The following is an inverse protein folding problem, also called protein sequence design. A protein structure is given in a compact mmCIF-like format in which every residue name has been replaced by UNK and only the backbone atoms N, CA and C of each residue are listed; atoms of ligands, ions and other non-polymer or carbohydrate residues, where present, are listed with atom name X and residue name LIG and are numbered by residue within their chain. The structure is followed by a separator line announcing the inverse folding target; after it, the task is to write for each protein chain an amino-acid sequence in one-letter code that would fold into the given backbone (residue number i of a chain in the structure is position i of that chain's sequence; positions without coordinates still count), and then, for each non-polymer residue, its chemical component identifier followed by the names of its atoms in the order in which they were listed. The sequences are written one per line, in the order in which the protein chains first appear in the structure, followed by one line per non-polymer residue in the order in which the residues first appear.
data_IF_234433711164
#
_entry.id   IF_234433711164
#
_cell.length_a   1.000
_cell.length_b   1.000
_cell.length_c   1.000
_cell.angle_alpha   90.00
_cell.angle_beta   90.00
_cell.angle_gamma   90.00
#
_symmetry.space_group_name_H-M   'P 1'
#
loop_
_entity.id
_entity.type
_entity.pdbx_description
1 polymer ?
#
# COMPACT_ATOMS: atom_id res chain seq x y z
N UNK A 1 -10.91 -29.54 24.69
CA UNK A 1 -10.24 -28.91 23.99
C UNK A 1 -8.81 -28.80 24.18
N UNK A 2 -8.16 -29.27 24.29
CA UNK A 2 -6.94 -29.01 25.60
C UNK A 2 -6.09 -27.84 24.04
N UNK A 3 -5.84 -26.45 24.73
CA UNK A 3 -5.58 -25.62 24.25
C UNK A 3 -3.81 -25.62 24.52
N UNK A 4 -3.19 -26.12 23.47
CA UNK A 4 -1.56 -26.69 23.68
C UNK A 4 -1.00 -24.94 24.12
N UNK A 5 -0.47 -25.06 24.99
CA UNK A 5 0.34 -23.58 25.45
C UNK A 5 1.65 -23.59 24.71
N UNK A 6 1.59 -22.86 23.41
CA UNK A 6 2.52 -22.67 22.28
C UNK A 6 3.23 -21.78 23.24
N UNK A 7 4.61 -22.26 23.14
CA UNK A 7 5.50 -21.56 24.16
C UNK A 7 6.06 -19.99 23.56
N UNK A 8 5.85 -19.08 24.42
CA UNK A 8 6.15 -17.76 23.84
C UNK A 8 7.78 -17.48 23.36
N UNK A 9 7.43 -16.42 22.37
CA UNK A 9 9.14 -16.27 22.06
C UNK A 9 9.84 -16.15 23.00
N UNK A 10 9.76 -15.05 24.01
CA UNK A 10 10.63 -15.12 25.24
C UNK A 10 10.52 -16.41 26.13
N UNK A 11 9.96 -17.19 26.13
CA UNK A 11 10.10 -18.46 26.82
C UNK A 11 11.28 -19.39 26.07
N UNK A 12 11.37 -19.27 24.70
CA UNK A 12 11.91 -20.55 23.88
C UNK A 12 13.62 -19.71 24.03
N UNK A 13 13.61 -17.93 23.64
CA UNK A 13 14.89 -17.49 23.56
C UNK A 13 15.35 -17.45 25.16
N UNK A 14 14.82 -17.56 25.72
CA UNK A 14 15.33 -18.14 27.51
C UNK A 14 16.13 -19.66 27.85
N UNK A 15 14.79 -20.44 27.09
CA UNK A 15 14.99 -21.61 27.43
C UNK A 15 16.75 -22.13 26.28
N UNK A 16 16.62 -21.60 25.23
CA UNK A 16 17.71 -21.86 24.24
C UNK A 16 18.82 -21.19 25.45
N UNK A 17 18.86 -20.01 25.59
CA UNK A 17 20.28 -19.26 26.39
C UNK A 17 20.79 -20.08 27.77
N UNK A 18 19.43 -19.91 28.55
CA UNK A 18 19.85 -21.50 29.33
C UNK A 18 20.42 -22.72 29.02
N UNK A 19 20.01 -23.23 27.97
CA UNK A 19 20.98 -24.81 28.02
C UNK A 19 21.53 -24.70 27.30
N UNK A 20 22.70 -23.53 26.71
CA UNK A 20 23.44 -22.89 26.00
C UNK A 20 24.36 -22.89 27.33
N UNK A 21 23.99 -22.20 28.49
CA UNK A 21 25.01 -21.75 29.64
C UNK A 21 25.37 -22.57 30.49
N UNK A 22 24.16 -23.63 30.42
CA UNK A 22 24.35 -25.17 31.41
C UNK A 22 25.37 -25.64 30.62
N UNK A 23 25.18 -26.50 29.34
CA UNK A 23 26.03 -26.89 28.64
C UNK A 23 26.90 -26.46 28.57
N UNK A 24 27.75 -25.29 28.04
CA UNK A 24 28.73 -24.47 28.04
C UNK A 24 29.77 -24.92 29.60
N UNK A 25 29.05 -24.12 30.89
CA UNK A 25 29.41 -24.23 31.86
C UNK A 25 29.68 -26.19 32.26
N UNK A 26 28.97 -27.11 31.89
CA UNK A 26 29.12 -28.42 31.95
C UNK A 26 30.36 -28.93 31.74
N UNK A 27 30.87 -28.11 30.41
CA UNK A 27 31.69 -28.63 29.62
C UNK A 27 33.24 -28.45 30.72
N UNK A 28 32.94 -26.80 30.84
CA UNK A 28 33.92 -26.42 31.76
C UNK A 28 33.97 -26.87 33.13
N UNK A 29 33.57 -26.98 33.78
CA UNK A 29 33.72 -27.96 34.98
C UNK A 29 34.10 -29.51 34.52
N UNK A 30 33.88 -30.21 33.74
CA UNK A 30 34.45 -31.39 33.14
C UNK A 30 35.78 -31.20 32.96
N UNK A 31 35.85 -29.94 31.96
CA UNK A 31 37.75 -29.95 31.62
C UNK A 31 38.74 -29.53 32.75
N UNK A 32 38.10 -28.51 33.95
CA UNK A 32 38.54 -28.56 35.06
C UNK A 32 39.28 -29.82 35.66
N UNK A 33 38.10 -30.88 36.33
CA UNK A 33 38.03 -31.89 36.79
C UNK A 33 39.05 -32.88 35.88
N UNK A 34 39.30 -32.63 34.58
CA UNK A 34 39.79 -33.55 34.25
C UNK A 34 41.19 -33.24 34.49
N UNK A 35 41.51 -31.37 34.12
CA UNK A 35 43.14 -31.02 34.30
C UNK A 35 43.74 -31.24 35.87
N UNK A 36 42.69 -31.17 36.89
CA UNK A 36 43.09 -31.47 38.00
C UNK A 36 43.76 -33.18 38.64
N UNK A 37 42.59 -33.61 37.52
CA UNK A 37 42.78 -35.54 37.69
C UNK A 37 44.01 -35.58 37.21
N UNK A 38 44.34 -35.21 35.70
CA UNK A 38 45.60 -35.26 34.99
C UNK A 38 46.77 -35.00 35.68
N UNK A 39 47.03 -33.70 36.52
CA UNK A 39 48.14 -32.60 37.05
C UNK A 39 48.45 -33.59 38.48
N UNK A 40 47.35 -34.04 38.94
CA UNK A 40 47.88 -34.59 40.21
C UNK A 40 47.88 -36.24 40.05
N UNK A 41 47.87 -37.02 39.12
CA UNK A 41 48.18 -38.09 38.81
C UNK A 41 49.68 -38.68 39.75
N UNK A 42 49.96 -39.95 40.40
CA UNK A 42 50.72 -39.99 40.82
C UNK A 42 52.09 -40.46 40.06
N UNK A 43 53.04 -39.54 40.18
CA UNK A 43 54.26 -40.02 39.46
C UNK A 43 54.42 -41.45 40.12
N UNK A 44 54.93 -42.68 38.90
CA UNK A 44 56.10 -43.97 39.31
C UNK A 44 56.82 -43.84 40.53
N UNK A 45 57.86 -42.47 40.90
CA UNK A 45 58.62 -42.70 41.32
C UNK A 45 58.59 -42.82 42.88
N UNK A 46 57.75 -43.00 43.47
CA UNK A 46 58.07 -43.54 44.97
C UNK A 46 58.12 -44.96 44.91
N UNK A 47 59.36 -45.02 45.83
CA UNK A 47 59.57 -46.40 46.02
C UNK A 47 58.84 -47.24 46.89
N UNK A 48 58.68 -48.62 46.49
CA UNK A 48 57.57 -49.41 46.81
C UNK A 48 58.10 -49.96 48.17
N UNK A 49 56.35 -49.68 49.36
CA UNK A 49 56.95 -49.90 50.84
C UNK A 49 57.58 -48.64 51.76
N UNK A 50 57.27 -47.29 50.87
CA UNK A 50 57.18 -45.73 51.17
C UNK A 50 55.85 -46.04 52.04
N UNK A 51 56.27 -45.58 53.55
CA UNK A 51 54.88 -45.36 54.65
C UNK A 51 55.16 -44.00 54.73
N UNK A 52 54.05 -43.10 54.76
CA UNK A 52 53.56 -41.83 55.03
C UNK A 52 53.03 -41.80 56.79
N UNK A 53 53.31 -41.65 57.78
CA UNK A 53 52.84 -41.43 59.05
C UNK A 53 52.08 -40.01 59.27
N UNK A 54 50.21 -40.54 59.25
CA UNK A 54 49.35 -39.68 59.45
C UNK A 54 49.48 -39.01 61.15
N UNK A 55 49.18 -37.88 61.03
CA UNK A 55 48.97 -37.29 62.30
C UNK A 55 48.13 -37.70 63.32
N UNK A 56 47.40 -39.11 63.25
CA UNK A 56 46.64 -39.76 64.43
C UNK A 56 47.79 -40.95 64.38
N UNK A 57 48.84 -41.15 64.39
CA UNK A 57 50.08 -41.94 64.39
C UNK A 57 50.05 -43.58 63.89
N UNK A 58 48.81 -43.60 62.22
CA UNK A 58 49.11 -44.46 61.86
C UNK A 58 49.80 -44.40 60.50
N UNK A 59 50.07 -45.61 60.03
CA UNK A 59 50.98 -45.73 59.10
C UNK A 59 50.49 -45.93 57.99
N UNK A 60 50.49 -45.39 56.95
CA UNK A 60 49.70 -45.63 55.64
C UNK A 60 50.82 -45.49 53.67
N UNK A 61 50.52 -46.21 53.51
CA UNK A 61 51.52 -47.11 51.73
C UNK A 61 50.71 -45.05 51.24
N UNK A 62 52.12 -44.28 51.02
CA UNK A 62 52.01 -43.34 50.24
C UNK A 62 51.26 -42.97 49.18
N UNK A 63 51.28 -44.47 48.23
CA UNK A 63 50.50 -44.56 46.80
C UNK A 63 49.06 -44.36 47.15
N UNK A 64 48.36 -45.08 48.25
CA UNK A 64 47.29 -44.71 48.90
C UNK A 64 46.42 -43.42 49.48
N UNK A 65 47.94 -42.82 50.39
CA UNK A 65 47.39 -41.71 50.51
C UNK A 65 46.93 -40.36 49.65
N UNK A 66 48.22 -40.33 48.81
CA UNK A 66 47.84 -39.48 47.53
C UNK A 66 46.75 -40.20 46.23
N UNK A 67 46.65 -41.05 46.43
CA UNK A 67 45.23 -41.74 45.75
C UNK A 67 43.74 -40.92 46.18
N UNK A 68 44.01 -40.77 47.72
CA UNK A 68 42.95 -40.45 48.73
C UNK A 68 43.15 -38.77 48.51
N UNK A 69 44.31 -38.25 48.68
CA UNK A 69 44.32 -36.74 48.17
C UNK A 69 43.73 -36.76 46.77
N UNK A 70 43.72 -36.83 45.88
CA UNK A 70 43.51 -36.60 44.58
C UNK A 70 41.72 -37.16 44.51
N UNK A 71 41.31 -38.31 44.74
CA UNK A 71 40.15 -38.47 45.10
C UNK A 71 39.20 -37.04 45.60
N UNK A 72 39.84 -36.97 46.37
CA UNK A 72 39.46 -35.79 47.78
C UNK A 72 39.14 -34.47 47.10
N UNK A 73 40.42 -34.15 46.47
CA UNK A 73 40.54 -32.83 46.31
C UNK A 73 39.47 -32.85 44.21
N UNK A 74 39.71 -33.77 44.00
CA UNK A 74 38.63 -33.67 42.59
C UNK A 74 37.24 -34.08 43.01
N UNK A 75 36.84 -34.63 43.87
CA UNK A 75 35.25 -34.77 44.38
C UNK A 75 35.05 -33.48 44.93
N UNK A 76 36.26 -32.71 45.80
CA UNK A 76 35.43 -31.53 46.76
C UNK A 76 35.40 -29.98 45.24
N UNK A 77 36.30 -30.06 44.22
CA UNK A 77 36.13 -29.76 43.01
C UNK A 77 34.82 -29.56 42.36
N UNK A 78 34.38 -31.01 42.01
CA UNK A 78 33.13 -31.25 40.90
C UNK A 78 32.03 -30.80 41.95
N UNK A 79 31.73 -30.68 43.49
CA UNK A 79 30.95 -30.30 44.83
C UNK A 79 30.85 -28.43 44.45
N UNK A 80 31.92 -27.78 44.26
CA UNK A 80 32.08 -26.59 44.64
C UNK A 80 31.66 -26.11 42.92
N UNK A 81 32.49 -26.55 41.92
CA UNK A 81 31.94 -26.63 40.71
C UNK A 81 30.47 -26.76 40.39
N UNK A 82 29.76 -27.51 40.74
CA UNK A 82 28.27 -27.59 40.19
C UNK A 82 27.49 -26.59 40.90
N UNK A 83 28.01 -26.44 42.55
CA UNK A 83 27.55 -25.04 42.75
C UNK A 83 27.43 -24.32 42.25
N UNK A 84 28.46 -24.06 41.94
CA UNK A 84 29.04 -22.41 41.06
C UNK A 84 28.00 -22.64 40.00
N UNK A 85 28.39 -23.91 39.37
CA UNK A 85 27.16 -23.85 37.77
C UNK A 85 26.30 -23.72 38.29
N UNK A 86 25.28 -23.78 38.82
CA UNK A 86 24.06 -23.80 39.54
C UNK A 86 23.75 -22.19 39.22
N UNK A 87 24.06 -21.82 40.62
CA UNK A 87 24.21 -20.60 40.85
C UNK A 87 24.37 -19.52 39.61
N UNK A 88 25.40 -19.79 38.79
CA UNK A 88 25.58 -18.87 37.64
C UNK A 88 24.31 -19.30 36.70
N UNK A 89 23.85 -19.92 36.68
CA UNK A 89 22.79 -20.99 35.54
C UNK A 89 21.76 -20.01 36.46
N UNK A 90 21.21 -19.77 37.24
CA UNK A 90 19.92 -19.61 37.76
C UNK A 90 19.80 -18.03 37.57
N UNK A 91 21.20 -17.21 37.62
CA UNK A 91 21.11 -15.89 37.69
C UNK A 91 21.30 -15.03 36.11
N UNK A 92 21.97 -16.21 35.15
CA UNK A 92 22.08 -16.08 33.73
C UNK A 92 20.50 -16.70 32.85
N UNK A 93 19.84 -17.51 33.66
CA UNK A 93 18.37 -17.94 33.07
C UNK A 93 17.85 -16.49 33.56
N UNK A 94 17.40 -15.89 34.77
CA UNK A 94 16.71 -14.98 35.12
C UNK A 94 17.29 -13.56 34.22
N UNK A 95 18.71 -13.29 34.25
CA UNK A 95 18.91 -12.07 33.59
C UNK A 95 18.41 -12.21 32.28
N UNK A 96 18.75 -13.28 31.02
CA UNK A 96 18.24 -13.65 29.88
C UNK A 96 16.57 -13.58 30.01
N UNK A 97 15.86 -13.96 30.84
CA UNK A 97 14.85 -13.72 30.59
C UNK A 97 13.98 -12.02 30.74
N UNK A 98 15.03 -11.27 32.16
CA UNK A 98 14.32 -9.68 32.22
C UNK A 98 14.57 -8.91 30.88
N UNK A 99 15.82 -9.47 30.17
CA UNK A 99 16.54 -8.95 28.81
C UNK A 99 15.51 -9.14 27.39
N UNK A 100 15.22 -10.57 27.24
CA UNK A 100 14.46 -10.89 26.54
C UNK A 100 13.10 -10.45 26.34
N UNK A 101 12.44 -9.92 27.70
CA UNK A 101 10.87 -9.41 28.25
C UNK A 101 11.01 -7.60 27.48
N UNK A 102 12.73 -7.14 27.93
CA UNK A 102 12.63 -5.96 27.68
C UNK A 102 12.40 -5.47 26.10
N UNK A 103 13.44 -6.33 25.41
CA UNK A 103 13.91 -6.47 23.67
C UNK A 103 12.40 -6.70 23.30
N UNK A 104 11.58 -7.76 23.80
CA UNK A 104 10.52 -7.75 23.11
C UNK A 104 8.75 -6.87 23.28
N UNK A 105 9.40 -6.13 24.21
CA UNK A 105 8.02 -5.38 24.96
C UNK A 105 8.01 -4.10 23.71
N UNK A 106 8.40 -3.65 22.75
CA UNK A 106 8.01 -3.08 21.61
C UNK A 106 7.25 -3.77 20.64
N UNK A 107 7.83 -5.20 20.29
CA UNK A 107 6.83 -5.57 19.34
C UNK A 107 5.28 -6.07 20.08
N UNK A 108 5.06 -6.15 21.10
CA UNK A 108 3.76 -6.35 21.50
C UNK A 108 2.94 -5.08 21.66
N UNK A 109 3.86 -3.74 21.42
CA UNK A 109 2.78 -2.50 21.50
C UNK A 109 2.50 -2.23 19.99
N UNK A 110 3.41 -2.53 19.23
CA UNK A 110 2.96 -2.91 17.68
C UNK A 110 1.65 -3.76 17.00
N UNK A 111 1.80 -4.91 17.90
CA UNK A 111 0.72 -5.90 18.17
C UNK A 111 -0.61 -5.43 18.49
N UNK A 112 -0.32 -5.00 19.66
CA UNK A 112 -1.88 -4.73 20.51
C UNK A 112 -2.06 -3.02 19.67
N UNK A 113 -1.28 -2.13 19.25
CA UNK A 113 -2.44 -1.11 18.33
C UNK A 113 -2.79 -1.66 16.84
N UNK A 114 -2.05 -2.78 16.42
CA UNK A 114 -2.65 -2.98 14.67
C UNK A 114 -3.68 -3.93 15.05
N UNK A 115 -4.26 -4.50 16.45
CA UNK A 115 -5.33 -5.29 16.72
C UNK A 115 -6.79 -4.22 17.76
N UNK A 116 -6.11 -3.33 17.97
CA UNK A 116 -6.98 -2.11 18.01
C UNK A 116 -7.44 -1.33 16.53
N UNK A 117 -6.81 -1.37 15.82
CA UNK A 117 -7.05 -0.42 14.55
C UNK A 117 -8.25 -1.11 13.72
N UNK A 118 -9.62 0.21 13.94
CA UNK A 118 -10.45 -0.07 13.31
C UNK A 118 -10.49 1.45 12.62
N UNK A 119 -12.09 1.42 11.82
CA UNK A 119 -12.44 2.98 11.45
C UNK A 119 -12.20 4.09 12.11
N UNK A 120 -12.04 4.08 13.60
CA UNK A 120 -12.51 4.87 14.53
C UNK A 120 -11.24 5.49 14.66
N UNK A 121 -10.19 4.18 14.44
CA UNK A 121 -9.23 4.60 15.22
C UNK A 121 -7.52 4.87 14.31
N UNK A 122 -7.88 4.95 12.80
CA UNK A 122 -7.19 5.48 12.08
C UNK A 122 -5.76 6.01 11.86
N UNK A 123 -6.29 7.32 12.84
CA UNK A 123 -5.33 8.14 12.84
C UNK A 123 -4.23 7.78 14.29
N UNK A 124 -4.31 6.79 14.95
CA UNK A 124 -3.31 6.18 15.86
C UNK A 124 -2.05 5.46 14.85
N UNK A 125 -0.85 6.09 15.80
CA UNK A 125 0.60 5.72 15.01
C UNK A 125 0.93 5.33 16.22
N UNK A 126 2.04 3.99 16.00
CA UNK A 126 2.83 3.33 16.92
C UNK A 126 3.97 4.17 17.72
N UNK A 127 4.42 4.96 16.82
CA UNK A 127 4.84 6.20 17.51
C UNK A 127 6.38 5.69 18.15
N UNK A 128 6.97 4.60 17.49
CA UNK A 128 8.11 4.15 18.23
C UNK A 128 9.18 5.00 18.78
N UNK A 129 9.60 5.44 20.09
CA UNK A 129 10.43 6.54 20.09
C UNK A 129 11.71 5.43 21.10
N UNK A 130 11.89 4.37 20.41
CA UNK A 130 12.86 3.62 21.60
C UNK A 130 14.33 3.54 20.80
N UNK A 131 15.40 2.86 20.58
CA UNK A 131 16.69 2.84 19.97
C UNK A 131 16.18 2.71 18.45
N UNK A 132 17.41 3.21 17.58
CA UNK A 132 17.05 3.35 16.03
C UNK A 132 17.87 1.91 16.12
N UNK A 133 16.27 1.00 15.51
CA UNK A 133 16.77 -0.88 15.23
C UNK A 133 15.54 -1.49 14.25
N UNK A 134 15.91 -2.72 13.96
CA UNK A 134 15.29 -3.27 13.08
C UNK A 134 13.47 -3.03 14.30
N UNK A 135 13.08 -2.64 15.29
CA UNK A 135 12.24 -2.19 15.48
C UNK A 135 11.90 -1.18 15.44
N UNK A 136 12.63 -0.72 15.06
CA UNK A 136 12.13 1.50 14.80
C UNK A 136 12.30 1.30 13.52
N UNK A 137 12.69 0.49 12.47
CA UNK A 137 12.50 0.43 10.96
C UNK A 137 11.01 -0.19 10.89
N UNK A 138 10.68 -1.48 11.62
CA UNK A 138 9.79 -1.74 11.37
C UNK A 138 8.12 -0.79 11.52
N UNK A 139 8.51 0.06 12.77
CA UNK A 139 7.18 0.57 13.49
C UNK A 139 7.20 1.97 12.21
N UNK A 140 8.11 2.49 11.67
CA UNK A 140 8.00 3.40 10.33
C UNK A 140 7.32 2.80 9.12
N UNK A 141 7.66 2.04 8.86
CA UNK A 141 7.04 0.95 7.90
C UNK A 141 5.81 0.85 8.45
N UNK A 142 5.24 0.80 9.43
CA UNK A 142 4.19 0.45 9.77
C UNK A 142 3.29 1.55 9.73
N UNK A 143 3.98 2.82 10.08
CA UNK A 143 3.07 3.66 10.60
C UNK A 143 2.87 4.22 8.96
N UNK A 144 4.02 4.39 7.79
CA UNK A 144 3.86 4.72 6.62
C UNK A 144 2.61 3.97 5.75
N UNK A 145 2.40 2.81 6.03
CA UNK A 145 1.32 1.65 5.71
C UNK A 145 -0.11 2.41 6.28
N UNK A 146 -0.03 2.66 7.17
CA UNK A 146 -1.26 3.38 8.18
C UNK A 146 -1.37 5.22 7.54
N UNK A 147 -0.47 5.70 7.23
CA UNK A 147 -0.66 6.90 6.35
C UNK A 147 -1.20 6.94 4.66
N UNK A 148 -0.84 5.26 4.41
CA UNK A 148 -1.76 5.20 2.80
C UNK A 148 -2.78 4.95 3.48
N UNK A 149 -3.32 4.00 4.39
CA UNK A 149 -4.70 3.48 4.77
C UNK A 149 -5.52 4.64 4.92
N UNK A 150 -5.26 5.60 5.50
CA UNK A 150 -5.61 6.59 6.00
C UNK A 150 -6.19 8.06 5.00
N UNK A 151 -5.00 7.92 4.66
CA UNK A 151 -5.66 8.82 2.88
C UNK A 151 -6.80 8.41 2.20
N UNK A 152 -6.20 6.49 1.88
CA UNK A 152 -7.23 5.99 0.99
C UNK A 152 -8.65 6.04 1.58
N UNK A 153 -8.50 5.78 2.77
CA UNK A 153 -10.21 5.92 3.57
C UNK A 153 -11.06 7.12 3.23
N UNK A 154 -10.06 8.23 3.79
CA UNK A 154 -10.61 9.73 3.54
C UNK A 154 -10.93 10.33 2.26
N UNK A 155 -10.34 9.96 1.67
CA UNK A 155 -10.60 9.74 0.07
C UNK A 155 -12.16 9.09 -0.49
N UNK A 156 -12.00 8.00 0.04
CA UNK A 156 -13.26 7.33 -0.16
C UNK A 156 -14.20 8.23 0.05
N UNK A 157 -14.50 8.21 1.45
CA UNK A 157 -15.59 8.91 1.98
C UNK A 157 -15.73 10.17 1.68
N UNK A 158 -14.69 11.33 0.72
CA UNK A 158 -15.01 12.37 0.16
C UNK A 158 -15.43 11.73 -0.89
N UNK A 159 -15.62 10.75 -1.59
CA UNK A 159 -15.50 10.69 -3.07
C UNK A 159 -17.43 10.12 -2.53
N UNK A 160 -17.62 9.31 -1.92
CA UNK A 160 -19.50 8.92 -1.58
C UNK A 160 -20.17 10.08 -1.01
N UNK A 161 -19.49 11.52 -0.06
CA UNK A 161 -19.62 12.26 -0.20
C UNK A 161 -20.13 13.52 -1.30
N UNK A 162 -19.07 13.44 -2.04
CA UNK A 162 -19.26 14.44 -3.53
C UNK A 162 -20.38 13.56 -4.44
N UNK A 163 -20.53 12.22 -4.62
CA UNK A 163 -21.31 11.32 -5.38
C UNK A 163 -22.66 11.54 -4.69
N UNK A 164 -22.72 11.67 -3.59
CA UNK A 164 -24.32 11.86 -2.79
C UNK A 164 -24.70 13.11 -3.63
N UNK A 165 -23.96 14.18 -3.00
CA UNK A 165 -24.38 15.82 -3.52
C UNK A 165 -24.51 16.07 -4.98
N UNK A 166 -23.24 15.35 -5.56
CA UNK A 166 -23.67 15.52 -7.22
C UNK A 166 -25.07 15.16 -7.92
N UNK A 167 -25.35 14.04 -7.26
CA UNK A 167 -26.53 13.12 -7.44
C UNK A 167 -27.84 13.67 -6.86
N UNK A 168 -27.62 14.38 -6.12
CA UNK A 168 -29.17 14.79 -5.01
C UNK A 168 -29.31 16.23 -6.43
N UNK A 169 -28.47 16.86 -6.73
CA UNK A 169 -28.77 18.53 -7.46
C UNK A 169 -29.85 17.88 -8.37
N UNK A 170 -29.22 17.10 -9.49
CA UNK A 170 -30.76 16.67 -10.76
C UNK A 170 -31.64 16.16 -10.00
N UNK A 171 -31.67 15.28 -9.23
CA UNK A 171 -33.24 14.52 -8.58
C UNK A 171 -33.74 15.92 -7.92
N UNK A 172 -33.00 16.96 -7.02
CA UNK A 172 -34.22 17.81 -6.46
C UNK A 172 -34.45 19.13 -7.28
N UNK A 173 -33.65 19.08 -8.86
CA UNK A 173 -33.97 20.01 -9.76
C UNK A 173 -35.64 19.27 -10.73
N UNK A 174 -35.39 18.12 -11.05
CA UNK A 174 -36.25 16.98 -11.36
C UNK A 174 -37.61 17.23 -10.72
N UNK A 175 -37.58 17.22 -8.92
CA UNK A 175 -38.63 17.37 -8.02
C UNK A 175 -39.35 18.63 -8.41
N UNK A 176 -38.14 19.80 -8.01
CA UNK A 176 -38.78 21.00 -8.23
C UNK A 176 -39.60 21.27 -9.11
N UNK A 177 -39.35 21.00 -10.62
CA UNK A 177 -40.34 21.38 -11.86
C UNK A 177 -41.33 20.41 -11.71
N UNK A 178 -41.43 19.20 -11.67
CA UNK A 178 -42.10 18.70 -11.37
C UNK A 178 -43.72 19.51 -10.38
N UNK A 179 -42.84 19.73 -9.18
CA UNK A 179 -44.03 20.08 -8.03
C UNK A 179 -44.38 21.34 -8.53
N UNK A 180 -43.87 22.33 -9.15
CA UNK A 180 -43.64 23.58 -9.61
C UNK A 180 -45.03 23.57 -11.23
N UNK A 181 -45.06 23.01 -11.93
CA UNK A 181 -45.85 22.90 -12.97
C UNK A 181 -47.11 22.25 -12.47
N UNK A 182 -46.95 21.38 -11.84
CA UNK A 182 -48.30 20.37 -11.18
C UNK A 182 -48.84 21.22 -10.30
N UNK A 183 -48.34 22.51 -9.78
CA UNK A 183 -48.87 22.92 -8.79
C UNK A 183 -49.92 24.42 -9.44
N UNK A 184 -49.58 24.40 -10.42
CA UNK A 184 -50.08 25.40 -11.81
C UNK A 184 -51.34 24.99 -12.07
N UNK A 185 -52.46 25.84 -11.80
CA UNK A 185 -53.89 24.96 -12.14
C UNK A 185 -54.05 25.55 -13.52
N UNK A 186 -53.61 26.21 -14.10
CA UNK A 186 -53.36 27.12 -15.56
C UNK A 186 -52.26 26.59 -16.32
N UNK A 187 -51.52 25.73 -16.03
CA UNK A 187 -50.60 25.22 -16.65
C UNK A 187 -50.81 24.68 -17.93
N UNK A 188 -49.91 25.29 -18.93
CA UNK A 188 -50.36 24.79 -20.36
C UNK A 188 -49.57 23.78 -20.90
N UNK A 189 -49.53 23.36 -22.31
CA UNK A 189 -49.37 22.07 -22.68
C UNK A 189 -47.59 22.76 -23.51
N UNK A 190 -47.64 23.99 -23.24
CA UNK A 190 -45.84 24.47 -23.64
C UNK A 190 -44.74 24.52 -22.65
N UNK A 191 -45.82 24.53 -21.35
CA UNK A 191 -44.79 24.32 -19.82
C UNK A 191 -44.99 23.10 -19.71
N UNK A 192 -45.77 22.09 -19.52
CA UNK A 192 -45.64 20.52 -19.47
C UNK A 192 -44.10 19.93 -20.85
N UNK A 193 -44.14 20.58 -21.62
CA UNK A 193 -43.22 20.47 -22.79
C UNK A 193 -42.06 20.73 -22.01
N UNK A 194 -41.91 21.57 -21.31
CA UNK A 194 -40.88 22.35 -20.58
C UNK A 194 -40.27 22.00 -19.68
N UNK A 195 -40.71 21.72 -19.12
CA UNK A 195 -40.86 20.57 -17.88
C UNK A 195 -40.41 19.06 -18.18
N UNK A 196 -40.84 18.74 -19.09
CA UNK A 196 -40.94 17.13 -19.54
C UNK A 196 -39.08 17.37 -19.81
N UNK A 197 -38.91 18.35 -20.70
CA UNK A 197 -37.23 18.62 -21.12
C UNK A 197 -36.35 18.89 -20.12
N UNK A 198 -36.72 19.73 -19.23
CA UNK A 198 -35.49 19.58 -17.94
C UNK A 198 -35.88 18.85 -17.23
N UNK A 199 -36.74 18.03 -17.01
CA UNK A 199 -36.22 16.46 -16.42
C UNK A 199 -35.79 15.39 -17.12
N UNK A 200 -36.24 15.31 -18.78
CA UNK A 200 -35.17 14.45 -19.10
C UNK A 200 -33.51 14.49 -19.30
N UNK A 201 -33.50 16.11 -19.22
CA UNK A 201 -31.37 16.49 -19.37
C UNK A 201 -31.43 16.40 -17.84
N UNK A 202 -31.80 16.36 -16.89
CA UNK A 202 -31.74 16.26 -15.56
C UNK A 202 -31.46 15.11 -15.03
N UNK A 203 -32.35 13.94 -16.35
CA UNK A 203 -32.17 12.67 -15.95
C UNK A 203 -31.24 11.90 -16.35
N UNK A 204 -30.72 12.50 -17.52
CA UNK A 204 -29.60 12.05 -18.53
C UNK A 204 -27.97 12.23 -17.68
N UNK A 205 -28.36 13.60 -16.85
CA UNK A 205 -26.90 13.65 -16.31
C UNK A 205 -26.76 13.16 -14.90
N UNK A 206 -27.89 12.53 -14.41
CA UNK A 206 -28.03 11.62 -13.17
C UNK A 206 -27.54 10.23 -13.84
N UNK A 207 -27.93 9.96 -14.67
CA UNK A 207 -27.38 8.25 -15.30
C UNK A 207 -25.87 8.85 -15.97
N UNK A 208 -25.26 9.83 -16.78
CA UNK A 208 -24.34 10.00 -16.82
C UNK A 208 -22.96 10.11 -15.28
N UNK A 209 -23.64 10.52 -14.19
CA UNK A 209 -23.12 10.43 -13.54
C UNK A 209 -22.92 9.09 -12.42
N UNK A 210 -23.91 8.30 -12.73
CA UNK A 210 -23.95 7.11 -12.06
C UNK A 210 -22.78 5.87 -13.00
N UNK A 211 -22.67 6.13 -14.48
CA UNK A 211 -22.04 5.41 -15.20
C UNK A 211 -20.95 5.91 -15.00
N UNK A 212 -20.30 7.10 -14.85
CA UNK A 212 -18.67 7.48 -14.39
C UNK A 212 -18.39 6.61 -13.35
N UNK A 213 -19.59 6.70 -12.16
CA UNK A 213 -19.36 5.97 -10.88
C UNK A 213 -18.78 4.53 -11.25
N UNK A 214 -19.56 3.67 -12.22
CA UNK A 214 -19.34 2.59 -12.10
C UNK A 214 -18.06 2.22 -13.20
N UNK A 215 -17.89 3.19 -13.97
CA UNK A 215 -16.58 2.55 -14.39
C UNK A 215 -15.22 3.00 -13.38
N UNK A 216 -15.23 4.08 -12.91
CA UNK A 216 -14.34 4.26 -11.64
C UNK A 216 -14.22 2.97 -11.10
N UNK A 217 -15.25 2.39 -9.77
CA UNK A 217 -15.68 1.35 -9.29
C UNK A 217 -15.06 0.17 -10.13
N UNK A 218 -15.58 -0.23 -11.31
CA UNK A 218 -14.34 -1.29 -11.96
C UNK A 218 -13.06 -1.01 -12.03
N UNK A 219 -12.72 0.03 -12.63
CA UNK A 219 -11.57 0.51 -13.23
C UNK A 219 -10.62 0.19 -11.88
N UNK A 220 -10.91 0.80 -10.42
CA UNK A 220 -10.29 0.49 -9.24
C UNK A 220 -10.06 -0.89 -8.95
N UNK A 221 -11.34 -1.76 -9.17
CA UNK A 221 -11.45 -3.17 -9.09
C UNK A 221 -10.44 -4.58 -9.79
N UNK A 222 -10.26 -3.79 -11.04
CA UNK A 222 -9.35 -4.49 -12.07
C UNK A 222 -7.60 -3.88 -11.74
N UNK A 223 -7.38 -2.86 -11.00
CA UNK A 223 -5.98 -2.58 -10.76
C UNK A 223 -5.25 -3.46 -10.26
N UNK A 224 -4.39 -4.28 -10.82
CA UNK A 224 -3.92 -5.34 -10.26
C UNK A 224 -4.51 -6.58 -10.59
N UNK A 225 -5.26 -7.18 -11.72
CA UNK A 225 -5.82 -7.65 -11.69
C UNK A 225 -6.17 -7.60 -13.25
N UNK A 226 -5.97 -9.03 -13.57
CA UNK A 226 -6.30 -8.84 -15.64
C UNK A 226 -7.44 -8.75 -16.07
N UNK A 227 -7.69 -7.74 -16.98
CA UNK A 227 -8.99 -7.16 -17.20
C UNK A 227 -9.73 -8.23 -17.64
N UNK A 228 -11.31 -8.65 -17.66
CA UNK A 228 -12.14 -10.04 -17.62
C UNK A 228 -12.30 -10.30 -19.17
N UNK A 229 -12.25 -8.62 -20.01
CA UNK A 229 -12.62 -8.94 -21.34
C UNK A 229 -11.63 -8.38 -21.88
N UNK A 230 -10.58 -8.99 -22.76
CA UNK A 230 -9.17 -7.67 -23.54
C UNK A 230 -9.75 -8.28 -25.19
N UNK A 231 -9.89 -7.53 -25.92
CA UNK A 231 -9.83 -7.21 -26.93
C UNK A 231 -8.82 -6.26 -27.92
N UNK A 232 -8.47 -6.91 -29.30
CA UNK A 232 -7.73 -6.02 -29.89
C UNK A 232 -8.78 -4.57 -30.41
N UNK A 233 -8.36 -3.62 -30.05
CA UNK A 233 -9.11 -1.96 -30.58
C UNK A 233 -8.34 -1.27 -31.27
N UNK A 234 -9.22 0.30 -31.57
CA UNK A 234 -7.85 0.88 -32.52
C UNK A 234 -8.95 2.17 -31.44
N UNK A 235 -7.38 2.62 -30.74
CA UNK A 235 -7.51 4.26 -30.34
C UNK A 235 -8.59 5.26 -31.43
N UNK A 236 -8.01 5.35 -32.29
CA UNK A 236 -8.20 6.28 -33.95
C UNK A 236 -9.57 5.99 -33.96
N UNK A 237 -10.00 5.12 -33.94
CA UNK A 237 -11.42 4.48 -34.30
C UNK A 237 -12.26 5.09 -33.01
N UNK A 238 -11.95 4.45 -31.52
CA UNK A 238 -12.67 5.39 -30.58
C UNK A 238 -12.82 6.91 -30.64
N UNK A 239 -11.58 6.96 -31.25
CA UNK A 239 -11.68 8.45 -31.08
C UNK A 239 -12.45 9.51 -31.95
N UNK A 240 -12.39 8.74 -33.52
CA UNK A 240 -13.53 9.18 -34.27
C UNK A 240 -14.74 9.04 -34.22
N UNK A 241 -15.29 7.97 -33.24
CA UNK A 241 -16.35 8.30 -32.83
C UNK A 241 -17.03 9.03 -32.08
N UNK A 242 -16.01 9.48 -31.15
CA UNK A 242 -16.49 10.30 -29.85
C UNK A 242 -16.43 11.99 -30.78
N UNK A 243 -15.47 12.14 -31.25
CA UNK A 243 -15.10 13.43 -31.79
C UNK A 243 -16.81 13.52 -33.35
N UNK A 244 -16.60 12.91 -33.65
CA UNK A 244 -18.11 12.64 -34.26
C UNK A 244 -19.65 13.30 -33.45
N UNK A 245 -19.45 12.20 -32.18
CA UNK A 245 -20.72 12.63 -31.07
C UNK A 245 -20.69 13.70 -31.04
N UNK A 246 -19.70 14.77 -30.69
CA UNK A 246 -19.57 15.96 -30.12
C UNK A 246 -19.71 17.35 -31.55
N UNK A 247 -20.25 16.76 -32.34
CA UNK A 247 -19.60 17.70 -33.63
C UNK A 247 -20.79 18.54 -33.61
N UNK A 248 -22.02 18.19 -33.41
CA UNK A 248 -23.05 19.66 -33.14
C UNK A 248 -22.35 20.30 -32.02
N UNK A 249 -21.91 20.24 -30.83
CA UNK A 249 -21.66 21.26 -30.08
C UNK A 249 -20.15 21.87 -30.34
N UNK A 250 -19.21 20.82 -31.46
CA UNK A 250 -18.19 21.70 -31.98
C UNK A 250 -18.37 22.89 -32.86
N UNK A 251 -19.54 22.63 -33.50
CA UNK A 251 -20.02 23.52 -34.94
C UNK A 251 -20.77 25.02 -33.94
N UNK A 252 -21.34 24.04 -32.39
CA UNK A 252 -22.32 25.67 -32.15
C UNK A 252 -21.73 26.54 -31.36
N UNK A 253 -20.21 26.16 -30.90
CA UNK A 253 -19.39 27.31 -30.09
C UNK A 253 -18.14 27.30 -31.16
N UNK A 254 -18.77 27.03 -32.25
CA UNK A 254 -17.39 27.41 -33.63
C UNK A 254 -15.81 26.91 -33.42
N UNK A 255 -15.49 25.77 -32.94
CA UNK A 255 -13.96 25.24 -32.79
C UNK A 255 -13.71 25.00 -33.99
N UNK A 256 -11.88 25.31 -34.32
CA UNK A 256 -11.15 25.02 -35.23
C UNK A 256 -10.54 23.53 -34.95
N UNK A 257 -11.45 22.72 -35.43
CA UNK A 257 -10.51 21.05 -34.85
C UNK A 257 -9.36 20.30 -36.14
N UNK A 258 -8.19 20.32 -35.27
CA UNK A 258 -7.08 19.70 -36.06
C UNK A 258 -7.10 18.02 -35.81
N UNK A 259 -7.06 16.94 -36.77
CA UNK A 259 -7.12 15.68 -36.49
C UNK A 259 -5.83 15.18 -37.31
N UNK A 260 -5.41 14.18 -36.71
CA UNK A 260 -4.29 13.62 -37.36
C UNK A 260 -4.27 12.00 -36.52
N UNK A 261 -5.49 11.32 -37.12
CA UNK A 261 -5.76 9.75 -36.55
C UNK A 261 -5.17 8.80 -37.15
N UNK A 262 -3.58 8.44 -36.94
CA UNK A 262 -2.75 7.28 -37.48
C UNK A 262 -3.59 6.27 -36.51
N UNK A 263 -3.24 4.81 -36.71
CA UNK A 263 -3.77 3.87 -35.98
C UNK A 263 -2.92 3.70 -34.94
N UNK A 264 -3.38 3.19 -33.68
CA UNK A 264 -3.15 2.97 -32.76
C UNK A 264 -3.24 1.88 -31.69
N UNK A 265 -2.62 0.38 -32.03
CA UNK A 265 -3.52 -0.63 -32.10
C UNK A 265 -3.34 -0.83 -30.41
N UNK A 266 -3.94 -0.97 -29.53
CA UNK A 266 -4.26 -1.77 -27.99
C UNK A 266 -5.16 -3.02 -27.93
N UNK A 267 -4.75 -3.57 -26.34
CA UNK A 267 -5.54 -5.05 -25.84
C UNK A 267 -5.79 -4.40 -24.90
N UNK A 268 -7.48 -4.02 -24.98
CA UNK A 268 -8.31 -3.71 -23.60
C UNK A 268 -9.88 -4.15 -23.76
N UNK A 269 -10.19 -2.84 -22.90
CA UNK A 269 -11.75 -3.22 -22.69
C UNK A 269 -12.75 -2.38 -23.76
N UNK A 270 -12.85 -2.64 -25.39
CA UNK A 270 -13.57 -1.66 -25.86
C UNK A 270 -14.44 -0.38 -25.09
N UNK A 271 -15.28 -0.60 -24.37
CA UNK A 271 -16.15 0.24 -24.23
C UNK A 271 -15.86 1.24 -22.76
N UNK A 272 -14.56 0.64 -21.94
CA UNK A 272 -13.35 1.67 -21.26
C UNK A 272 -12.81 2.74 -22.44
N UNK A 273 -12.03 1.79 -22.98
CA UNK A 273 -11.39 2.88 -24.37
C UNK A 273 -12.14 3.62 -24.92
N UNK A 274 -13.65 3.64 -25.24
CA UNK A 274 -14.25 3.99 -26.00
C UNK A 274 -14.61 5.68 -25.18
N UNK A 275 -15.15 5.38 -23.78
CA UNK A 275 -15.33 6.46 -22.64
C UNK A 275 -14.17 7.44 -22.66
N UNK A 276 -12.87 6.45 -22.34
CA UNK A 276 -11.45 7.73 -22.58
C UNK A 276 -11.74 8.86 -23.25
N UNK A 277 -11.72 8.30 -24.72
CA UNK A 277 -11.61 9.27 -25.76
C UNK A 277 -13.05 9.93 -25.27
N UNK A 278 -13.84 9.77 -25.00
CA UNK A 278 -15.08 10.56 -25.12
C UNK A 278 -14.38 11.62 -24.09
N UNK A 279 -13.88 11.29 -22.63
CA UNK A 279 -14.31 12.29 -21.53
C UNK A 279 -13.28 13.07 -22.30
N UNK A 280 -12.21 12.50 -22.45
CA UNK A 280 -11.25 13.36 -23.10
C UNK A 280 -11.60 15.03 -24.11
N UNK A 281 -12.65 14.19 -25.39
CA UNK A 281 -12.76 14.88 -26.47
C UNK A 281 -14.16 16.36 -25.44
N UNK A 282 -14.74 15.37 -24.66
CA UNK A 282 -16.08 16.42 -24.28
C UNK A 282 -15.07 17.17 -23.06
N UNK A 283 -14.39 16.89 -22.14
CA UNK A 283 -13.71 17.73 -22.02
C UNK A 283 -12.79 19.00 -22.89
N UNK A 284 -12.09 19.03 -23.93
CA UNK A 284 -11.69 19.53 -24.29
C UNK A 284 -13.10 20.68 -25.40
N UNK A 285 -13.69 20.24 -25.72
CA UNK A 285 -14.90 21.02 -25.94
C UNK A 285 -15.56 21.82 -25.04
N UNK A 286 -15.87 21.21 -23.67
CA UNK A 286 -16.60 22.07 -22.60
C UNK A 286 -15.51 23.17 -22.51
N UNK A 287 -14.59 22.65 -22.06
CA UNK A 287 -14.00 23.61 -21.44
C UNK A 287 -13.04 24.63 -22.50
N UNK A 288 -13.53 24.92 -23.71
CA UNK A 288 -12.38 25.75 -24.43
C UNK A 288 -13.78 27.24 -24.75
N UNK A 289 -13.28 27.87 -25.30
CA UNK A 289 -13.53 29.35 -25.39
C UNK A 289 -14.51 29.53 -26.93
N UNK A 290 -15.43 30.07 -27.33
CA UNK A 290 -15.52 30.44 -28.53
C UNK A 290 -14.56 30.70 -29.81
N UNK A 291 -14.70 30.00 -30.63
CA UNK A 291 -13.93 30.14 -31.35
C UNK A 291 -12.12 29.41 -31.33
N UNK A 292 -12.29 28.91 -30.06
CA UNK A 292 -10.84 28.18 -29.71
C UNK A 292 -10.22 27.34 -31.27
N UNK A 293 -9.19 26.40 -30.45
CA UNK A 293 -8.52 25.23 -31.17
C UNK A 293 -8.84 23.82 -30.06
N UNK A 294 -9.27 22.58 -31.26
CA UNK A 294 -9.07 21.42 -30.57
C UNK A 294 -8.45 21.08 -31.35
N UNK A 295 -7.38 19.79 -31.15
CA UNK A 295 -6.20 19.08 -31.49
C UNK A 295 -6.28 17.90 -30.84
N UNK A 296 -6.57 16.75 -32.12
CA UNK A 296 -6.70 15.30 -31.86
C UNK A 296 -5.51 14.74 -32.40
N UNK A 297 -4.79 13.78 -31.87
CA UNK A 297 -3.84 13.26 -32.41
C UNK A 297 -3.85 11.76 -31.47
N UNK A 298 -3.63 11.06 -32.68
CA UNK A 298 -3.49 9.02 -32.30
C UNK A 298 -2.02 8.56 -33.02
N UNK A 299 -1.31 7.98 -32.66
CA UNK A 299 -0.30 7.06 -32.95
C UNK A 299 0.43 5.83 -32.60
N UNK A 300 1.25 5.22 -32.61
CA UNK A 300 2.07 4.46 -32.06
C UNK A 300 3.52 4.72 -32.42
N UNK A 301 4.17 4.30 -31.65
CA UNK A 301 6.20 4.33 -31.46
C UNK A 301 6.59 3.29 -31.40
N UNK A 302 5.50 2.33 -31.52
CA UNK A 302 5.97 0.43 -31.79
C UNK A 302 5.77 -0.47 -30.42
N UNK A 303 6.16 0.68 -29.48
CA UNK A 303 5.71 -0.05 -28.30
C UNK A 303 4.82 0.27 -27.31
N UNK A 304 4.54 0.91 -27.69
CA UNK A 304 3.20 1.84 -27.28
C UNK A 304 2.38 3.01 -28.27
N UNK A 305 1.25 2.80 -27.94
CA UNK A 305 0.01 3.53 -28.44
C UNK A 305 -0.52 5.13 -27.52
N UNK A 306 -0.63 5.80 -28.06
CA UNK A 306 -1.08 7.08 -27.94
C UNK A 306 -2.25 7.85 -28.31
N UNK A 307 -2.77 8.51 -27.50
CA UNK A 307 -3.80 9.55 -27.85
C UNK A 307 -3.33 11.16 -27.10
N UNK A 308 -3.57 12.15 -27.89
CA UNK A 308 -3.12 13.55 -27.41
C UNK A 308 -4.34 13.97 -27.59
N UNK A 309 -5.14 14.66 -26.64
CA UNK A 309 -6.17 15.68 -27.08
C UNK A 309 -5.92 16.69 -26.02
N UNK A 310 -6.06 17.97 -27.27
CA UNK A 310 -5.58 19.45 -26.77
C UNK A 310 -7.00 20.45 -26.61
N UNK A 311 -6.26 21.32 -26.27
CA UNK A 311 -7.54 22.69 -26.26
C UNK A 311 -7.24 24.26 -25.77
N UNK A 312 -7.29 24.80 -26.27
CA UNK A 312 -7.71 25.66 -26.23
C UNK A 312 -8.87 26.36 -24.78
N UNK A 313 -8.06 27.48 -23.86
CA UNK A 313 -9.16 27.33 -22.96
C UNK A 313 -8.94 28.23 -21.87
N UNK A 314 -9.77 28.06 -20.41
CA UNK A 314 -9.01 28.70 -19.43
C UNK A 314 -7.62 28.84 -19.02
N UNK A 315 -6.77 29.33 -18.47
CA UNK A 315 -5.79 29.18 -17.59
C UNK A 315 -6.02 28.35 -16.52
N UNK A 316 -5.17 27.36 -16.33
CA UNK A 316 -4.92 26.83 -15.46
C UNK A 316 -3.18 26.53 -14.96
N UNK A 317 -3.00 26.91 -13.30
CA UNK A 317 -1.98 26.59 -13.01
C UNK A 317 -1.22 25.30 -13.25
N UNK A 318 0.08 25.07 -13.37
CA UNK A 318 0.95 24.06 -13.55
C UNK A 318 0.80 23.13 -12.40
N UNK A 319 0.87 23.90 -11.30
CA UNK A 319 0.92 23.33 -9.76
C UNK A 319 -0.66 22.42 -9.54
N UNK A 320 -1.80 23.07 -10.41
CA UNK A 320 -3.02 22.63 -10.14
C UNK A 320 -3.47 21.09 -10.59
N UNK A 321 -2.58 20.60 -11.69
CA UNK A 321 -2.47 19.79 -12.57
C UNK A 321 -2.50 18.41 -12.11
N UNK A 322 -1.65 18.48 -11.16
CA UNK A 322 -2.45 16.92 -9.95
C UNK A 322 -3.08 16.92 -10.00
N UNK A 323 -3.90 17.71 -9.43
CA UNK A 323 -5.30 17.87 -8.56
C UNK A 323 -6.44 17.61 -9.16
N UNK A 324 -6.10 18.05 -10.86
CA UNK A 324 -7.35 17.42 -11.91
C UNK A 324 -7.63 15.82 -12.40
N UNK A 325 -6.91 15.32 -11.26
CA UNK A 325 -7.39 13.86 -11.67
C UNK A 325 -8.16 13.48 -9.90
N UNK A 326 -8.59 14.15 -9.68
CA UNK A 326 -9.27 14.04 -8.02
C UNK A 326 -10.52 13.41 -8.58
N UNK A 327 -11.16 12.68 -8.10
CA UNK A 327 -12.72 12.50 -7.85
C UNK A 327 -13.29 14.19 -7.78
N UNK A 328 -14.43 14.80 -8.94
CA UNK A 328 -15.46 15.81 -8.68
C UNK A 328 -14.51 17.04 -8.06
N UNK A 329 -13.10 16.96 -8.18
CA UNK A 329 -12.25 18.31 -8.36
C UNK A 329 -12.25 19.04 -9.74
N UNK A 330 -12.82 20.39 -9.58
CA UNK A 330 -12.64 21.46 -10.77
C UNK A 330 -11.27 21.91 -10.74
N UNK A 331 -10.92 22.39 -11.89
CA UNK A 331 -9.50 23.30 -11.78
C UNK A 331 -10.04 25.00 -12.37
N UNK A 332 -9.71 25.55 -11.13
CA UNK A 332 -9.80 26.75 -11.46
C UNK A 332 -10.99 27.61 -10.73
N UNK A 333 -11.09 29.03 -10.25
CA UNK A 333 -12.12 29.38 -9.40
C UNK A 333 -13.11 29.47 -9.76
N UNK A 334 -14.01 29.05 -8.98
CA UNK A 334 -15.59 28.60 -9.60
C UNK A 334 -16.45 29.72 -9.75
N UNK A 335 -16.58 29.37 -11.42
CA UNK A 335 -17.42 29.88 -12.12
C UNK A 335 -18.78 29.38 -12.05
N UNK A 336 -19.81 29.95 -11.30
CA UNK A 336 -21.15 29.30 -11.56
C UNK A 336 -21.56 29.39 -13.05
N UNK A 337 -21.73 28.06 -13.32
CA UNK A 337 -22.19 27.67 -14.74
C UNK A 337 -21.38 26.74 -15.45
N UNK A 338 -20.37 26.32 -15.38
CA UNK A 338 -19.76 25.14 -16.09
C UNK A 338 -20.47 23.52 -15.37
N UNK A 339 -21.17 23.29 -16.48
CA UNK A 339 -21.91 21.91 -16.25
C UNK A 339 -20.70 21.30 -16.47
N UNK A 340 -20.05 20.16 -15.23
CA UNK A 340 -19.44 18.91 -15.10
C UNK A 340 -19.56 18.58 -14.03
N UNK A 341 -19.10 17.27 -13.81
CA UNK A 341 -19.01 16.41 -12.36
C UNK A 341 -17.79 16.69 -11.71
N UNK A 342 -16.85 16.83 -12.70
CA UNK A 342 -15.31 16.32 -12.08
C UNK A 342 -15.02 15.15 -12.15
N UNK A 343 -15.18 14.45 -13.22
CA UNK A 343 -15.47 12.83 -12.78
C UNK A 343 -14.68 12.51 -14.37
N UNK A 344 -14.35 13.02 -15.18
CA UNK A 344 -13.93 12.84 -16.70
C UNK A 344 -12.04 12.52 -16.54
N UNK A 345 -11.46 13.58 -15.56
CA UNK A 345 -9.73 13.07 -15.83
C UNK A 345 -9.55 12.34 -15.38
N UNK A 346 -10.41 11.62 -13.45
CA UNK A 346 -10.31 10.41 -12.54
C UNK A 346 -11.02 9.40 -13.71
N UNK A 347 -11.95 9.28 -14.42
CA UNK A 347 -11.81 8.28 -15.38
C UNK A 347 -10.95 7.95 -16.23
N UNK A 348 -10.39 9.02 -16.68
CA UNK A 348 -9.52 9.04 -17.71
C UNK A 348 -7.72 8.41 -17.22
N UNK A 349 -7.83 8.39 -16.08
CA UNK A 349 -6.58 8.29 -15.24
C UNK A 349 -7.04 6.21 -14.82
N UNK A 350 -8.04 6.55 -14.17
CA UNK A 350 -8.80 5.07 -13.71
C UNK A 350 -8.21 4.06 -15.27
N UNK A 351 -8.78 4.63 -16.36
CA UNK A 351 -8.81 3.58 -17.24
C UNK A 351 -7.43 3.19 -17.98
N UNK A 352 -6.83 4.20 -17.78
CA UNK A 352 -5.08 4.37 -18.21
C UNK A 352 -4.43 3.27 -17.19
N UNK A 353 -4.63 3.18 -15.84
CA UNK A 353 -3.95 2.18 -14.82
C UNK A 353 -4.58 1.17 -15.01
N UNK A 354 -5.95 0.70 -15.74
CA UNK A 354 -6.30 -0.54 -15.59
C UNK A 354 -5.96 -1.06 -16.77
N UNK A 355 -5.54 -0.78 -18.03
CA UNK A 355 -4.85 -1.09 -19.45
C UNK A 355 -3.50 -0.74 -18.70
N UNK A 356 -2.36 -0.66 -18.02
CA UNK A 356 -1.56 -0.90 -17.84
C UNK A 356 -0.61 0.37 -18.47
N UNK A 357 -1.39 1.76 -18.71
CA UNK A 357 -0.83 2.63 -18.98
C UNK A 357 -0.50 4.06 -18.29
N UNK A 358 -0.55 5.15 -19.09
CA UNK A 358 -0.04 6.49 -18.71
C UNK A 358 -0.64 7.63 -19.17
N UNK A 359 -1.33 8.98 -17.43
CA UNK A 359 -2.11 9.68 -18.38
C UNK A 359 -0.92 11.06 -17.90
N UNK A 360 -0.66 11.66 -19.16
CA UNK A 360 0.29 13.83 -18.32
C UNK A 360 -0.63 14.54 -19.10
N UNK A 361 -0.72 15.44 -18.58
CA UNK A 361 -1.08 16.59 -18.50
C UNK A 361 -0.71 17.48 -18.33
N UNK A 362 -0.68 19.03 -19.42
CA UNK A 362 0.12 20.26 -19.83
C UNK A 362 -0.67 20.94 -19.70
N UNK A 363 -0.72 22.18 -18.83
CA UNK A 363 -1.14 23.29 -18.98
C UNK A 363 -0.58 24.60 -20.10
N UNK A 364 -1.42 24.61 -21.02
CA UNK A 364 -1.21 25.28 -22.65
C UNK A 364 -0.97 26.78 -21.90
N UNK A 365 -0.14 27.70 -22.98
CA UNK A 365 0.51 28.95 -22.80
C UNK A 365 -0.51 29.65 -23.07
N UNK A 366 -0.81 30.66 -22.52
CA UNK A 366 -2.51 31.20 -22.90
C UNK A 366 -3.58 30.56 -23.02
N UNK A 367 -3.79 29.48 -22.06
CA UNK A 367 -5.25 28.83 -21.69
C UNK A 367 -4.98 27.54 -22.21
N UNK A 368 -6.19 26.89 -21.61
CA UNK A 368 -6.00 25.21 -21.72
C UNK A 368 -5.45 24.30 -21.39
N UNK A 369 -5.61 22.96 -22.05
CA UNK A 369 -5.05 21.62 -21.57
C UNK A 369 -4.32 20.67 -22.55
N UNK A 370 -3.42 20.49 -22.51
CA UNK A 370 -2.86 18.76 -23.68
C UNK A 370 -2.67 17.97 -22.82
N UNK A 371 -3.49 16.79 -22.77
CA UNK A 371 -3.80 15.61 -22.54
C UNK A 371 -3.26 14.40 -23.48
N UNK A 372 -1.70 13.74 -22.71
CA UNK A 372 -1.29 12.97 -23.27
C UNK A 372 -1.73 11.07 -22.63
N UNK A 373 -2.36 10.09 -23.15
CA UNK A 373 -2.71 8.88 -22.40
C UNK A 373 -1.67 7.86 -23.61
N UNK A 374 -0.71 7.17 -23.05
CA UNK A 374 0.08 6.14 -23.32
C UNK A 374 -0.64 4.65 -22.80
N UNK A 375 -0.72 3.97 -23.77
CA UNK A 375 -0.91 2.55 -23.37
C UNK A 375 0.24 1.38 -24.28
N UNK A 376 0.18 0.52 -23.95
CA UNK A 376 0.85 -0.59 -24.58
C UNK A 376 0.32 -1.01 -26.06
N UNK A 377 1.21 -1.11 -26.63
CA UNK A 377 0.03 -1.70 -27.74
C UNK A 377 0.09 -3.07 -28.18
N UNK A 378 -0.67 -3.42 -28.98
CA UNK A 378 -1.41 -5.01 -29.39
C UNK A 378 -0.14 -5.93 -29.54
N UNK A 379 0.82 -5.07 -30.11
CA UNK A 379 1.75 -5.76 -30.26
C UNK A 379 3.37 -6.53 -29.55
N UNK A 380 3.06 -5.17 -28.04
CA UNK A 380 4.13 -5.20 -27.25
C UNK A 380 4.01 -6.73 -26.42
N UNK A 381 5.35 -7.15 -26.22
CA UNK A 381 5.21 -8.84 -25.43
C UNK A 381 4.75 -8.23 -23.91
N UNK A 382 3.96 -9.27 -23.64
CA UNK A 382 3.41 -9.68 -22.05
C UNK A 382 4.23 -9.38 -21.15
N UNK A 383 4.63 -7.62 -20.18
CA UNK A 383 5.79 -7.46 -19.26
C UNK A 383 4.96 -8.16 -18.43
N UNK A 384 5.47 -9.39 -17.83
CA UNK A 384 5.00 -10.13 -16.99
C UNK A 384 6.32 -9.94 -15.90
N UNK A 385 6.28 -8.50 -14.90
CA UNK A 385 6.73 -8.23 -14.15
C UNK A 385 6.60 -7.24 -13.25
N UNK A 386 6.43 -6.69 -11.97
CA UNK A 386 6.00 -5.97 -11.06
C UNK A 386 6.61 -4.31 -11.24
N UNK A 387 5.98 -3.95 -11.79
CA UNK A 387 6.56 -2.38 -12.43
C UNK A 387 7.16 -1.95 -11.18
N UNK A 388 8.58 -0.96 -11.62
CA UNK A 388 9.41 -0.62 -10.07
C UNK A 388 8.05 0.64 -9.96
N UNK A 389 8.42 1.30 -8.59
CA UNK A 389 7.85 2.11 -8.07
C UNK A 389 8.82 3.11 -8.11
N UNK A 390 8.81 4.10 -9.04
CA UNK A 390 10.03 5.16 -8.73
C UNK A 390 10.07 5.99 -7.51
N UNK A 391 10.58 6.27 -6.87
CA UNK A 391 11.07 6.87 -5.84
C UNK A 391 10.64 8.09 -6.28
#
# INVERSE_FOLDING_TARGET
MSRRLRPTLRLRLTLLNGVLLVGAGAILVLLAWLLVRDALRPTDELLPGTTVLLSDGRSMDASQWQRQLVDAASAELLAKGLVALLAISVVGVAGAYAVAGRALRPLHQVTATAQRLGEATLDQRIGYSGADDEVAELAKTFDAMLDRITAAFEAQKRFVANASHELRTPLAVMRTEIDVTLSDDDADAAEYRRMATVVRDASERANGLVDALLVLARSEAQTGRRLGRRTECDLATGTANALSAMRREVERIGLRVQTSLESAPVVGDPGLLDRLAGNLIENAVRYNHLHGRLWVRTGTDGERSWLVVGNTGFEVDQADVPGLFEPFRRGGRERTGARGSGLGLSIVRAVCQAHGGSVRVVAQPGGGLEVTVTLPTADAPAVTGPVPTAG
#
